data_IF_307712574960
#
_entry.id   IF_307712574960
#
_cell.length_a   1.000
_cell.length_b   1.000
_cell.length_c   1.000
_cell.angle_alpha   90.00
_cell.angle_beta   90.00
_cell.angle_gamma   90.00
#
_symmetry.space_group_name_H-M   'P 1'
#
loop_
_entity.id
_entity.type
_entity.pdbx_description
1 polymer ?
#
# COMPACT_ATOMS: atom_id res chain seq x y z
N UNK A 1 -20.70 5.68 3.01
CA UNK A 1 -21.29 4.51 1.95
C UNK A 1 -22.11 3.79 2.63
N UNK A 2 -22.84 2.97 1.92
CA UNK A 2 -24.57 2.25 1.92
C UNK A 2 -23.72 1.08 3.15
N UNK A 3 -25.28 0.48 3.64
CA UNK A 3 -24.36 -0.59 4.60
C UNK A 3 -24.14 -1.81 3.96
N UNK A 4 -24.69 -2.03 2.63
CA UNK A 4 -24.19 -3.03 1.96
C UNK A 4 -22.69 -3.07 1.53
N UNK A 5 -22.29 -1.59 1.09
CA UNK A 5 -20.87 -1.86 0.33
C UNK A 5 -19.93 -1.68 2.02
N UNK A 6 -20.45 -1.05 3.04
CA UNK A 6 -19.42 -1.46 4.26
C UNK A 6 -19.54 -3.13 4.72
N UNK A 7 -20.46 -3.94 4.96
CA UNK A 7 -20.64 -4.77 4.95
C UNK A 7 -20.13 -6.20 3.89
N UNK A 8 -20.03 -5.76 2.48
CA UNK A 8 -18.98 -6.49 1.32
C UNK A 8 -17.01 -6.00 1.67
N UNK A 9 -17.08 -5.15 2.09
CA UNK A 9 -15.31 -4.77 2.79
C UNK A 9 -15.36 -5.49 4.05
N UNK A 10 -16.13 -5.36 4.88
CA UNK A 10 -15.52 -6.31 6.35
C UNK A 10 -15.38 -7.61 5.83
N UNK A 11 -16.62 -7.96 4.78
CA UNK A 11 -16.25 -9.62 4.75
C UNK A 11 -14.93 -9.80 3.96
N UNK A 12 -14.52 -8.79 2.67
CA UNK A 12 -13.67 -8.85 2.28
C UNK A 12 -12.10 -8.66 3.00
N UNK A 13 -12.10 -8.10 3.94
CA UNK A 13 -10.77 -7.73 5.42
C UNK A 13 -10.66 -8.68 5.80
N UNK A 14 -11.56 -9.55 6.49
CA UNK A 14 -12.10 -10.37 7.19
C UNK A 14 -11.47 -11.91 6.76
N UNK A 15 -12.02 -12.03 5.30
CA UNK A 15 -11.62 -13.20 4.39
C UNK A 15 -9.72 -13.38 3.84
N UNK A 16 -9.56 -11.78 3.65
CA UNK A 16 -8.05 -11.81 3.30
C UNK A 16 -7.58 -12.22 4.01
N UNK A 17 -7.16 -11.63 5.21
CA UNK A 17 -6.46 -11.50 6.66
C UNK A 17 -6.66 -13.24 7.10
N UNK A 18 -8.26 -13.96 7.38
CA UNK A 18 -7.48 -14.89 7.72
C UNK A 18 -7.11 -15.97 6.75
N UNK A 19 -7.30 -15.40 5.14
CA UNK A 19 -6.79 -16.58 4.04
C UNK A 19 -5.21 -16.21 4.40
N UNK A 20 -4.71 -15.45 4.53
CA UNK A 20 -3.54 -14.84 4.68
C UNK A 20 -2.70 -15.92 5.84
N UNK A 21 -3.17 -15.11 6.83
CA UNK A 21 -2.83 -15.92 8.14
C UNK A 21 -3.07 -17.66 8.01
N UNK A 22 -3.78 -18.38 7.22
CA UNK A 22 -4.16 -19.49 7.45
C UNK A 22 -2.32 -20.01 6.30
N UNK A 23 -2.24 -19.71 5.16
CA UNK A 23 -1.26 -19.67 4.29
C UNK A 23 -0.11 -19.55 4.89
N UNK A 24 0.17 -18.19 5.51
CA UNK A 24 1.41 -18.14 6.73
C UNK A 24 2.07 -19.25 7.35
N UNK A 25 1.13 -19.84 7.52
CA UNK A 25 1.13 -21.18 9.16
C UNK A 25 1.21 -22.64 7.79
N UNK A 26 0.68 -22.31 6.63
CA UNK A 26 0.93 -23.78 5.91
C UNK A 26 2.36 -23.99 5.79
N UNK A 27 2.25 -25.30 5.39
CA UNK A 27 3.82 -26.14 5.28
C UNK A 27 3.97 -25.86 3.18
N UNK A 28 5.22 -25.52 2.98
CA UNK A 28 5.31 -25.50 2.08
C UNK A 28 5.03 -26.32 0.94
N UNK A 29 4.79 -27.43 1.14
CA UNK A 29 4.19 -28.60 0.18
C UNK A 29 3.12 -28.13 -0.29
N UNK A 30 1.93 -27.65 1.03
CA UNK A 30 0.17 -27.45 0.77
C UNK A 30 0.41 -25.68 -0.01
N UNK A 31 1.51 -25.06 0.18
CA UNK A 31 1.23 -23.80 -0.11
C UNK A 31 1.65 -23.99 -2.31
N UNK A 32 2.71 -24.83 -2.58
CA UNK A 32 2.83 -25.55 -3.91
C UNK A 32 1.77 -26.19 -4.33
N UNK A 33 1.19 -26.85 -3.37
CA UNK A 33 -0.37 -27.88 -3.96
C UNK A 33 -1.52 -26.85 -4.22
N UNK A 34 -1.39 -25.94 -3.58
CA UNK A 34 -2.37 -24.87 -3.80
C UNK A 34 -2.23 -24.05 -4.64
N UNK A 35 -1.19 -23.97 -5.33
CA UNK A 35 -0.89 -22.91 -6.42
C UNK A 35 -1.08 -24.33 -8.23
N UNK A 36 -1.57 -25.34 -7.79
CA UNK A 36 -1.80 -26.34 -8.98
C UNK A 36 -2.86 -26.16 -9.46
N UNK A 37 -4.23 -25.74 -7.43
CA UNK A 37 -5.17 -26.03 -7.95
C UNK A 37 -5.96 -24.15 -8.24
N UNK A 38 -4.96 -23.17 -7.71
CA UNK A 38 -5.31 -21.71 -8.30
C UNK A 38 -5.13 -21.77 -9.84
N UNK A 39 -4.45 -22.61 -10.31
CA UNK A 39 -3.60 -22.34 -11.68
C UNK A 39 -5.09 -22.43 -12.56
N UNK A 40 -5.93 -23.35 -12.08
CA UNK A 40 -7.13 -23.95 -12.98
C UNK A 40 -8.55 -22.94 -12.71
N UNK A 41 -8.09 -22.18 -11.83
CA UNK A 41 -9.64 -20.89 -11.67
C UNK A 41 -9.14 -20.22 -13.09
N UNK A 42 -8.63 -19.07 -13.10
CA UNK A 42 -8.28 -18.12 -13.95
C UNK A 42 -8.49 -18.53 -15.82
N UNK A 43 -8.94 -18.09 -16.41
CA UNK A 43 -9.48 -18.24 -17.73
C UNK A 43 -7.92 -17.02 -18.54
N UNK A 44 -7.49 -16.54 -18.16
CA UNK A 44 -6.84 -15.72 -19.36
C UNK A 44 -4.90 -16.03 -18.80
N UNK A 45 -4.56 -16.19 -19.46
CA UNK A 45 -3.29 -17.23 -19.27
C UNK A 45 -2.00 -16.13 -18.62
N UNK A 46 -2.09 -14.87 -18.69
CA UNK A 46 -0.93 -13.66 -18.07
C UNK A 46 -1.62 -14.26 -16.10
N UNK A 47 -2.76 -14.53 -15.90
CA UNK A 47 -2.97 -15.31 -14.21
C UNK A 47 -2.46 -15.98 -14.27
N UNK A 48 -2.55 -16.76 -15.09
CA UNK A 48 -1.74 -18.50 -14.36
C UNK A 48 -0.10 -19.05 -14.84
N UNK A 49 0.76 -17.57 -15.23
CA UNK A 49 2.03 -17.57 -15.86
C UNK A 49 2.43 -16.64 -14.18
N UNK A 50 1.27 -15.98 -13.61
CA UNK A 50 1.28 -15.33 -12.54
C UNK A 50 1.44 -16.49 -11.61
N UNK A 51 0.63 -16.76 -11.25
CA UNK A 51 0.92 -18.65 -10.50
C UNK A 51 1.55 -19.79 -10.40
N UNK A 52 1.83 -19.86 -12.00
CA UNK A 52 3.61 -20.78 -12.26
C UNK A 52 4.53 -20.03 -11.87
N UNK A 53 4.48 -18.56 -11.86
CA UNK A 53 5.62 -18.08 -11.04
C UNK A 53 5.73 -17.76 -9.28
N UNK A 54 4.59 -17.46 -8.63
CA UNK A 54 4.34 -17.54 -7.66
C UNK A 54 4.87 -19.29 -6.61
N UNK A 55 4.36 -19.91 -7.92
CA UNK A 55 4.73 -21.40 -7.41
C UNK A 55 6.39 -21.57 -7.07
N UNK A 56 6.83 -21.20 -8.44
CA UNK A 56 8.40 -21.22 -8.89
C UNK A 56 9.01 -20.50 -7.30
N UNK A 57 8.75 -19.37 -6.53
CA UNK A 57 8.73 -18.63 -5.92
C UNK A 57 8.82 -20.00 -4.28
N UNK A 58 7.94 -20.43 -3.94
CA UNK A 58 7.27 -21.45 -3.48
C UNK A 58 8.63 -22.63 -3.45
N UNK A 59 8.79 -23.09 -4.17
CA UNK A 59 9.67 -24.19 -4.81
C UNK A 59 10.85 -24.09 -4.11
N UNK A 60 11.52 -22.87 -4.70
CA UNK A 60 13.07 -22.47 -4.83
C UNK A 60 13.59 -21.71 -3.05
N UNK A 61 12.27 -21.38 -2.27
CA UNK A 61 12.70 -21.14 -1.34
C UNK A 61 13.44 -19.52 -1.23
N UNK A 62 12.75 -18.55 -2.29
CA UNK A 62 13.02 -17.47 -2.78
C UNK A 62 13.10 -16.38 -1.47
N UNK A 63 13.79 -15.78 -1.01
CA UNK A 63 13.91 -14.84 -0.05
C UNK A 63 12.82 -13.83 0.61
N UNK A 64 12.30 -13.27 -0.89
CA UNK A 64 10.56 -12.68 -0.15
C UNK A 64 9.36 -13.31 0.37
N UNK A 65 9.72 -14.54 0.43
CA UNK A 65 8.61 -15.22 1.52
C UNK A 65 9.21 -15.40 2.74
N UNK A 66 10.45 -15.27 3.22
CA UNK A 66 10.79 -15.27 4.46
C UNK A 66 10.33 -13.22 4.93
N UNK A 67 10.61 -12.27 4.21
CA UNK A 67 9.17 -11.18 4.56
C UNK A 67 8.09 -11.83 4.23
N UNK A 68 7.09 -11.95 3.41
CA UNK A 68 6.02 -12.00 3.57
C UNK A 68 5.53 -12.93 5.10
N UNK A 69 6.29 -14.08 5.08
CA UNK A 69 6.22 -14.40 6.53
C UNK A 69 6.15 -13.78 7.81
N UNK A 70 7.55 -13.21 7.83
CA UNK A 70 7.65 -12.24 9.10
C UNK A 70 6.49 -11.60 8.86
N UNK A 71 6.05 -10.50 7.92
CA UNK A 71 4.69 -9.72 7.68
C UNK A 71 3.56 -10.30 8.68
N UNK A 72 3.37 -11.63 8.03
CA UNK A 72 2.07 -12.22 8.46
C UNK A 72 2.11 -12.54 10.40
N UNK A 73 3.34 -13.24 10.90
CA UNK A 73 3.74 -13.86 11.80
C UNK A 73 4.53 -12.49 12.77
N UNK A 74 4.93 -11.49 12.93
CA UNK A 74 5.95 -10.96 13.55
C UNK A 74 5.58 -9.36 13.32
N UNK A 75 4.59 -9.06 12.54
CA UNK A 75 4.23 -7.68 12.90
C UNK A 75 3.10 -7.72 13.65
N UNK A 76 2.64 -6.32 14.56
CA UNK A 76 1.53 -6.22 15.36
C UNK A 76 0.50 -6.18 14.87
N UNK A 77 -0.74 -7.36 15.67
CA UNK A 77 -2.01 -7.28 14.88
C UNK A 77 -2.89 -6.40 13.87
N UNK A 78 -2.79 -5.11 14.98
CA UNK A 78 -2.90 -3.70 13.63
C UNK A 78 -2.55 -3.32 12.61
N UNK A 79 -1.08 -3.55 13.22
CA UNK A 79 -0.75 -3.12 11.62
C UNK A 79 -0.72 -3.71 10.81
N UNK A 80 -0.56 -5.50 11.21
CA UNK A 80 -1.15 -6.15 9.93
C UNK A 80 -2.50 -5.94 9.39
N UNK A 81 -3.40 -5.89 9.62
CA UNK A 81 -5.07 -5.44 9.92
C UNK A 81 -4.92 -4.35 8.74
N UNK A 82 -4.03 -3.36 9.23
CA UNK A 82 -4.04 -1.94 8.06
C UNK A 82 -3.42 -1.98 6.70
N UNK A 83 -1.71 -3.04 6.84
CA UNK A 83 -1.58 -3.62 5.68
C UNK A 83 -2.40 -4.07 4.67
N UNK A 84 -3.08 -5.11 5.06
CA UNK A 84 -4.06 -6.02 4.27
C UNK A 84 -5.07 -5.41 3.86
N UNK A 85 -6.47 -4.25 4.95
CA UNK A 85 -7.10 -3.68 4.16
C UNK A 85 -6.79 -2.20 3.20
N UNK A 86 -5.68 -1.95 3.41
CA UNK A 86 -4.57 -0.70 2.94
C UNK A 86 -4.40 -0.89 1.86
N UNK A 87 -3.09 -1.84 1.81
CA UNK A 87 -2.27 -2.18 0.96
C UNK A 87 -2.52 -2.81 0.27
N UNK A 88 -3.25 -3.93 0.39
CA UNK A 88 -3.26 -5.14 -0.32
C UNK A 88 -5.17 -5.36 -0.99
N UNK A 89 -5.73 -4.93 -0.20
CA UNK A 89 -7.15 -4.65 -0.08
C UNK A 89 -7.31 -3.27 -1.80
N UNK A 90 -7.26 -2.01 -0.57
CA UNK A 90 -7.93 -0.98 -1.17
C UNK A 90 -6.72 -0.63 -2.46
N UNK A 91 -5.06 -0.23 -2.01
CA UNK A 91 -4.28 -0.29 -3.50
C UNK A 91 -4.59 -0.70 -4.41
N UNK A 92 -4.08 -2.60 -4.09
CA UNK A 92 -3.91 -3.20 -4.76
C UNK A 92 -5.31 -4.10 -5.62
N UNK A 93 -6.48 -4.34 -5.42
CA UNK A 93 -7.05 -5.12 -5.64
C UNK A 93 -8.42 -3.91 -5.84
N UNK A 94 -8.86 -3.44 -5.07
CA UNK A 94 -10.24 -2.50 -5.52
C UNK A 94 -9.76 -0.94 -6.04
N UNK A 95 -8.56 -0.20 -5.80
CA UNK A 95 -8.05 0.85 -6.43
C UNK A 95 -7.65 0.11 -8.10
N UNK A 96 -7.28 -0.75 -8.20
CA UNK A 96 -7.06 -1.25 -9.90
C UNK A 96 -8.30 -1.34 -10.60
N UNK A 97 -9.46 -1.64 -9.76
CA UNK A 97 -10.46 -1.45 -10.55
C UNK A 97 -11.27 -0.06 -10.95
N UNK A 98 -10.93 0.63 -9.90
CA UNK A 98 -10.99 2.31 -9.85
C UNK A 98 -10.00 2.71 -10.85
N UNK A 99 -8.52 2.42 -10.69
CA UNK A 99 -8.57 3.33 -11.91
C UNK A 99 -8.78 2.87 -13.35
N UNK A 100 -9.06 2.07 -13.43
CA UNK A 100 -9.41 1.34 -14.96
C UNK A 100 -10.67 1.76 -15.05
N UNK A 101 -11.68 1.90 -14.07
CA UNK A 101 -12.59 2.93 -14.14
C UNK A 101 -12.82 4.28 -14.71
N UNK A 102 -11.58 5.18 -14.10
CA UNK A 102 -11.35 6.37 -14.12
C UNK A 102 -11.04 6.63 -15.67
N UNK A 103 -10.33 5.49 -15.79
CA UNK A 103 -9.48 5.31 -17.38
C UNK A 103 -10.24 5.64 -18.45
N UNK A 104 -11.37 4.70 -18.17
CA UNK A 104 -12.68 4.78 -18.90
C UNK A 104 -13.23 6.11 -19.44
N UNK A 105 -13.23 6.71 -18.53
CA UNK A 105 -13.81 7.62 -18.13
C UNK A 105 -13.29 9.11 -18.63
N UNK A 106 -12.01 9.61 -18.27
CA UNK A 106 -11.22 10.13 -18.83
C UNK A 106 -10.12 10.23 -19.94
N UNK A 107 -10.12 8.95 -20.51
CA UNK A 107 -9.40 8.70 -21.43
C UNK A 107 -7.84 8.42 -20.99
N UNK A 108 -7.43 8.19 -19.70
CA UNK A 108 -5.96 8.22 -19.61
C UNK A 108 -5.90 7.37 -17.98
N UNK A 109 -5.03 6.52 -17.92
CA UNK A 109 -4.82 5.36 -16.82
C UNK A 109 -4.39 6.44 -15.85
N UNK A 110 -4.79 6.69 -14.74
CA UNK A 110 -3.93 7.19 -13.31
C UNK A 110 -2.77 6.51 -13.31
N UNK A 111 -1.99 7.31 -12.17
CA UNK A 111 -0.47 6.85 -11.40
C UNK A 111 -0.90 5.59 -10.38
N UNK A 112 -0.31 5.01 -10.45
CA UNK A 112 -0.34 3.45 -9.18
C UNK A 112 0.17 4.48 -7.76
N UNK A 113 0.65 5.65 -7.88
CA UNK A 113 1.26 6.04 -6.65
C UNK A 113 1.68 7.45 -6.77
N UNK A 114 1.27 7.64 -5.28
CA UNK A 114 1.31 9.46 -5.44
C UNK A 114 2.25 9.43 -4.30
N UNK A 115 3.82 10.86 -4.95
CA UNK A 115 4.70 11.37 -4.13
C UNK A 115 4.36 12.60 -4.09
N UNK A 116 4.15 12.58 -2.42
CA UNK A 116 4.16 13.96 -1.95
C UNK A 116 5.39 14.51 -1.41
N UNK A 117 5.70 15.73 -1.16
CA UNK A 117 6.74 15.94 -0.61
C UNK A 117 5.87 17.26 0.29
N UNK A 118 5.80 16.98 1.84
CA UNK A 118 4.92 17.95 2.40
C UNK A 118 5.25 19.22 2.87
N UNK A 119 7.12 19.58 3.16
CA UNK A 119 7.66 20.24 3.29
C UNK A 119 9.14 19.83 3.15
N UNK A 120 9.71 21.00 2.63
CA UNK A 120 11.29 20.88 2.26
C UNK A 120 11.90 21.24 3.56
N UNK A 121 11.59 21.44 4.45
CA UNK A 121 12.50 21.62 5.78
C UNK A 121 12.74 20.36 6.21
N UNK A 122 14.10 20.33 6.59
CA UNK A 122 14.91 19.19 7.25
C UNK A 122 15.63 19.75 8.36
N UNK A 123 16.07 18.87 9.29
CA UNK A 123 16.77 18.75 10.77
C UNK A 123 18.12 18.52 10.40
N UNK A 124 18.46 18.11 9.00
CA UNK A 124 19.78 17.62 8.75
C UNK A 124 20.11 18.17 7.42
N UNK A 125 21.40 18.41 7.19
CA UNK A 125 22.35 18.64 5.85
C UNK A 125 23.14 17.82 5.21
N UNK A 126 22.53 16.40 4.62
CA UNK A 126 23.01 15.34 4.07
C UNK A 126 24.15 16.28 2.96
N UNK A 127 25.17 15.56 2.83
CA UNK A 127 25.80 16.20 1.60
C UNK A 127 25.33 15.02 0.74
N UNK A 128 24.64 15.99 -0.73
CA UNK A 128 23.96 14.97 -1.73
C UNK A 128 22.18 14.85 -1.27
N UNK A 129 22.19 15.56 -1.21
CA UNK A 129 20.54 15.73 -0.41
C UNK A 129 20.04 16.48 -2.07
N UNK A 130 19.33 15.71 -2.55
CA UNK A 130 18.69 16.79 -4.00
C UNK A 130 17.00 17.65 -3.05
N UNK A 131 17.04 17.48 -2.07
CA UNK A 131 15.30 18.10 -1.32
C UNK A 131 15.96 19.64 -0.88
N UNK A 132 17.02 19.30 -0.19
CA UNK A 132 17.97 20.70 0.25
C UNK A 132 18.21 22.00 -0.80
N UNK A 133 18.40 21.23 -1.76
CA UNK A 133 18.49 22.53 -2.84
C UNK A 133 16.77 23.25 -3.08
N UNK A 134 15.85 22.42 -2.68
CA UNK A 134 14.48 23.30 -3.03
C UNK A 134 14.37 24.73 -1.86
N UNK A 135 13.37 25.27 -2.34
CA UNK A 135 13.56 26.48 -1.26
C UNK A 135 12.31 26.10 0.14
N UNK A 136 12.59 26.24 1.30
CA UNK A 136 12.14 25.78 2.68
C UNK A 136 10.85 27.03 3.27
N UNK A 137 10.98 28.09 1.97
CA UNK A 137 10.08 29.29 2.44
C UNK A 137 8.20 29.41 2.77
N UNK A 138 8.13 28.27 1.37
CA UNK A 138 6.80 27.76 2.08
C UNK A 138 6.19 26.37 1.96
N UNK A 139 5.60 25.35 2.47
CA UNK A 139 4.94 24.31 2.78
C UNK A 139 3.54 24.49 1.86
N UNK A 140 3.26 23.43 1.47
CA UNK A 140 1.54 23.01 1.11
C UNK A 140 0.89 23.14 2.63
N UNK A 141 -0.15 23.95 2.14
CA UNK A 141 -1.08 23.99 3.74
C UNK A 141 -1.91 23.06 3.65
N UNK A 142 -2.30 22.47 4.57
CA UNK A 142 -2.41 20.90 5.23
C UNK A 142 -3.88 21.10 4.49
N UNK A 143 -4.88 21.53 4.25
CA UNK A 143 -6.13 21.47 3.37
C UNK A 143 -5.82 21.26 1.78
N UNK A 144 -4.75 21.53 1.01
CA UNK A 144 -4.40 21.66 0.25
C UNK A 144 -3.86 19.58 0.22
N UNK A 145 -3.15 19.33 0.85
CA UNK A 145 -2.76 17.85 1.23
C UNK A 145 -3.64 16.69 1.43
N UNK A 146 -4.81 17.45 2.28
CA UNK A 146 -6.45 16.49 2.22
C UNK A 146 -6.89 16.64 0.88
N UNK A 147 -7.09 17.62 0.72
CA UNK A 147 -7.48 17.28 -0.59
C UNK A 147 -7.12 16.40 -1.66
N UNK A 148 -5.67 16.59 -1.88
CA UNK A 148 -5.03 15.89 -2.48
C UNK A 148 -5.33 14.74 -2.15
N UNK A 149 -5.31 14.07 -1.29
CA UNK A 149 -5.39 12.32 -0.76
C UNK A 149 -7.07 12.08 -1.28
N UNK A 150 -7.61 13.07 -1.09
CA UNK A 150 -9.36 12.35 -1.29
C UNK A 150 -9.49 12.48 -2.86
N UNK A 151 -8.52 12.99 -3.73
CA UNK A 151 -8.51 13.48 -5.21
C UNK A 151 -8.33 11.73 -5.62
N UNK A 152 -6.98 12.12 -4.87
CA UNK A 152 -6.00 10.06 -5.26
C UNK A 152 -7.16 8.86 -4.87
N UNK A 153 -7.85 9.07 -3.75
CA UNK A 153 -8.47 7.53 -3.83
C UNK A 153 -9.79 7.83 -4.44
N UNK A 154 -9.99 9.10 -4.58
CA UNK A 154 -10.80 9.25 -5.70
C UNK A 154 -10.47 8.20 -7.02
N UNK A 155 -9.67 8.61 -8.06
CA UNK A 155 -9.10 7.93 -8.79
C UNK A 155 -8.43 6.78 -8.70
N UNK A 156 -8.10 5.73 -7.41
CA UNK A 156 -8.58 4.95 -7.30
C UNK A 156 -6.67 4.61 -6.53
N UNK A 157 -6.02 5.72 -6.24
CA UNK A 157 -4.62 5.44 -5.73
C UNK A 157 -4.79 5.77 -4.52
N UNK A 158 -4.52 4.71 -3.28
CA UNK A 158 -4.39 4.62 -2.32
C UNK A 158 -2.72 4.17 -1.32
N UNK A 159 -1.94 4.60 -2.35
CA UNK A 159 -0.71 4.85 -1.83
C UNK A 159 0.03 6.22 -2.10
N UNK A 160 0.28 6.91 -0.68
CA UNK A 160 0.71 7.83 -0.37
C UNK A 160 2.32 8.03 0.07
N UNK A 161 3.28 8.07 -0.70
CA UNK A 161 4.81 7.97 -0.27
C UNK A 161 5.09 9.38 -0.03
N UNK A 162 5.12 9.63 1.04
CA UNK A 162 5.79 11.27 2.15
C UNK A 162 7.65 11.00 2.14
N UNK A 163 8.06 12.41 1.26
CA UNK A 163 9.29 12.32 0.77
C UNK A 163 10.32 13.62 1.09
N UNK A 164 10.88 14.49 0.53
CA UNK A 164 12.04 15.41 1.39
C UNK A 164 10.67 16.57 1.95
N UNK A 165 11.13 17.57 2.57
CA UNK A 165 12.31 17.18 3.46
C UNK A 165 12.80 16.00 4.71
N UNK A 166 12.50 16.24 6.01
CA UNK A 166 12.16 15.86 6.78
C UNK A 166 10.66 15.95 7.24
N UNK A 167 9.56 14.56 6.97
CA UNK A 167 8.41 14.97 7.18
C UNK A 167 7.71 14.90 8.48
N UNK A 168 8.55 14.55 9.62
CA UNK A 168 8.33 14.81 10.90
C UNK A 168 8.17 15.52 11.66
N UNK A 169 9.08 16.79 10.44
CA UNK A 169 8.69 18.19 11.22
C UNK A 169 7.50 18.68 11.35
N UNK A 170 6.52 17.99 10.29
CA UNK A 170 5.10 18.24 10.22
C UNK A 170 4.27 17.31 10.74
N UNK A 171 3.87 18.13 12.48
CA UNK A 171 2.97 17.40 13.19
C UNK A 171 1.62 17.38 12.82
N UNK A 172 1.16 18.40 12.01
CA UNK A 172 -0.09 17.91 11.61
C UNK A 172 -0.16 16.57 10.56
N UNK A 173 0.71 16.25 9.82
CA UNK A 173 0.56 14.73 8.93
C UNK A 173 -0.10 13.77 9.99
N UNK A 174 -0.20 13.51 11.01
CA UNK A 174 -0.63 12.69 11.88
C UNK A 174 -1.89 12.96 12.18
N UNK A 175 -2.69 13.89 11.72
CA UNK A 175 -3.91 14.26 11.41
C UNK A 175 -4.29 14.11 9.97
N UNK A 176 -3.49 14.24 9.16
CA UNK A 176 -3.84 13.66 7.64
C UNK A 176 -3.72 11.82 7.91
N UNK A 177 -3.22 11.48 8.52
CA UNK A 177 -3.27 9.44 8.45
C UNK A 177 -4.37 9.40 9.38
N UNK A 178 -4.77 9.85 10.32
CA UNK A 178 -5.97 9.89 11.03
C UNK A 178 -6.78 10.28 10.08
N UNK A 179 -7.23 10.61 9.12
CA UNK A 179 -8.21 11.38 8.83
C UNK A 179 -8.34 10.23 7.62
N UNK A 180 -7.30 9.91 6.77
CA UNK A 180 -7.00 8.92 5.62
C UNK A 180 -6.78 7.29 6.14
N UNK A 181 -7.39 6.93 6.80
CA UNK A 181 -7.47 5.34 7.01
C UNK A 181 -7.46 4.72 6.35
N UNK A 182 -8.01 4.88 5.58
CA UNK A 182 -8.07 3.86 4.16
C UNK A 182 -6.96 3.57 3.28
N UNK A 183 -6.34 4.69 3.70
CA UNK A 183 -5.37 5.14 2.76
C UNK A 183 -3.74 3.98 3.22
N UNK A 184 -3.19 3.82 2.18
CA UNK A 184 -1.42 3.64 2.82
C UNK A 184 -0.52 4.80 2.60
N UNK A 185 -0.04 5.41 3.63
CA UNK A 185 1.49 6.49 3.76
C UNK A 185 2.56 5.80 3.81
N UNK A 186 3.67 6.05 3.14
CA UNK A 186 4.99 5.17 3.31
C UNK A 186 5.92 6.80 3.54
N UNK A 187 5.95 6.48 4.69
CA UNK A 187 7.31 7.95 4.84
C UNK A 187 8.76 7.72 4.31
N UNK A 188 8.92 8.50 4.05
CA UNK A 188 10.62 8.19 4.08
C UNK A 188 11.36 9.73 5.32
N UNK A 189 12.18 8.60 5.99
CA UNK A 189 12.18 9.39 7.02
C UNK A 189 13.91 9.10 7.72
N UNK A 190 14.37 10.21 7.42
CA UNK A 190 16.14 10.52 8.47
C UNK A 190 15.79 9.29 9.56
N UNK A 191 14.96 8.84 10.08
CA UNK A 191 14.64 8.18 11.33
C UNK A 191 15.30 9.05 12.64
N UNK A 192 15.78 10.31 13.33
CA UNK A 192 16.01 11.01 14.14
C UNK A 192 14.80 11.71 14.92
N UNK A 193 13.29 11.25 14.27
CA UNK A 193 12.28 12.47 15.24
C UNK A 193 11.64 11.24 15.07
N UNK A 194 11.87 9.67 15.25
CA UNK A 194 10.78 8.65 15.63
C UNK A 194 11.17 8.60 16.87
N UNK A 195 9.87 8.63 18.05
CA UNK A 195 9.76 8.09 19.66
C UNK A 195 9.40 7.18 19.79
#
# INVERSE_FOLDING_TARGET
>A
MDLYQRAKQYSLEKFTTTALSLLANASKESLVRLTYLAEKIPQKESYREKIRWIRTLFQTNHPGLTIARRVLKETHPHHRQKIISNFIINQLLVGTNYRKAFAEKSGFYPPDAMLLSPTMRCNLHCYGCYSGSYSTEEDLPFEVIDRLVKECNAMGIYLVLLTGGEPFLRKDLFDLFEKHEDTTFQVYTNGTLID
#
